data_IF_314032681752
#
_entry.id   IF_314032681752
#
_cell.length_a   1.000
_cell.length_b   1.000
_cell.length_c   1.000
_cell.angle_alpha   90.00
_cell.angle_beta   90.00
_cell.angle_gamma   90.00
#
_symmetry.space_group_name_H-M   'P 1'
#
loop_
_entity.id
_entity.type
_entity.pdbx_description
1 polymer ?
#
# COMPACT_ATOMS: atom_id res chain seq x y z
N UNK A 1 7.46 32.51 80.46
CA UNK A 1 6.21 32.17 79.61
C UNK A 1 6.57 31.44 79.19
N UNK A 2 5.34 30.26 78.46
CA UNK A 2 5.56 29.07 78.35
C UNK A 2 5.62 28.82 76.81
N UNK A 3 6.55 28.49 75.99
CA UNK A 3 6.84 28.64 74.48
C UNK A 3 6.29 27.02 74.13
N UNK A 4 5.75 26.17 75.15
CA UNK A 4 5.47 24.33 74.56
C UNK A 4 4.46 23.81 74.27
N UNK A 5 3.51 25.24 73.13
CA UNK A 5 2.14 24.49 73.21
C UNK A 5 1.62 24.95 71.62
N UNK A 6 2.49 24.97 70.70
CA UNK A 6 2.42 24.96 69.16
C UNK A 6 2.42 23.65 68.66
N UNK A 7 1.12 22.90 68.14
CA UNK A 7 1.02 21.96 67.19
C UNK A 7 2.27 22.08 66.28
N UNK A 8 2.37 20.67 66.12
CA UNK A 8 3.41 20.77 65.01
C UNK A 8 2.92 21.17 63.14
N UNK A 9 3.17 21.46 62.36
CA UNK A 9 3.01 22.31 61.60
C UNK A 9 2.85 20.77 60.29
N UNK A 10 1.71 20.82 59.46
CA UNK A 10 1.44 19.40 58.90
C UNK A 10 2.31 19.42 58.05
N UNK A 11 2.98 18.60 57.18
CA UNK A 11 4.02 17.66 56.57
C UNK A 11 3.75 18.06 55.21
N UNK A 12 4.67 18.55 54.43
CA UNK A 12 4.32 19.06 53.19
C UNK A 12 4.09 18.24 52.10
N UNK A 13 3.04 17.88 51.46
CA UNK A 13 2.23 17.25 50.62
C UNK A 13 3.01 17.26 49.73
N UNK A 14 3.04 16.10 49.00
CA UNK A 14 4.02 15.05 48.19
C UNK A 14 3.39 15.50 46.91
N UNK A 15 4.68 16.53 46.19
CA UNK A 15 4.51 16.98 44.84
C UNK A 15 4.93 15.14 44.28
N UNK A 16 4.56 14.42 43.89
CA UNK A 16 4.84 13.14 43.40
C UNK A 16 3.36 13.16 42.10
N UNK A 17 4.12 12.86 41.18
CA UNK A 17 3.32 12.56 40.03
C UNK A 17 3.25 12.94 38.23
N UNK A 18 3.57 14.76 38.28
CA UNK A 18 3.30 15.28 37.60
C UNK A 18 4.37 14.85 36.02
N UNK A 19 5.69 14.38 36.74
CA UNK A 19 6.66 14.39 35.41
C UNK A 19 6.76 13.09 34.71
N UNK A 20 6.26 12.44 36.05
CA UNK A 20 6.01 10.49 35.46
C UNK A 20 5.17 10.30 34.49
N UNK A 21 4.06 11.07 35.09
CA UNK A 21 2.79 11.10 34.07
C UNK A 21 2.98 11.59 33.02
N UNK A 22 3.69 12.62 32.49
CA UNK A 22 3.88 13.09 31.33
C UNK A 22 5.20 11.88 30.50
N UNK A 23 6.03 12.06 31.01
CA UNK A 23 7.07 10.67 30.53
C UNK A 23 6.09 9.92 29.78
N UNK A 24 5.43 9.09 31.12
CA UNK A 24 4.10 8.22 30.53
C UNK A 24 3.74 8.00 29.44
N UNK A 25 2.64 9.18 29.08
CA UNK A 25 1.97 9.69 28.12
C UNK A 25 2.98 9.86 26.50
N UNK A 26 4.44 10.81 27.13
CA UNK A 26 5.31 10.77 25.70
C UNK A 26 5.63 8.89 25.34
N UNK A 27 5.58 8.44 26.12
CA UNK A 27 6.08 7.33 25.97
C UNK A 27 5.20 6.13 24.98
N UNK A 28 3.41 6.23 25.53
CA UNK A 28 2.53 5.56 25.44
C UNK A 28 2.25 6.31 23.60
N UNK A 29 2.33 7.59 23.66
CA UNK A 29 2.37 8.30 21.76
C UNK A 29 3.14 7.81 21.39
N UNK A 30 4.37 7.68 21.77
CA UNK A 30 5.67 6.95 20.76
C UNK A 30 5.61 5.69 19.91
N UNK A 31 5.10 4.59 21.03
CA UNK A 31 4.37 3.21 20.77
C UNK A 31 3.56 3.25 19.43
N UNK A 32 2.45 4.08 19.98
CA UNK A 32 1.41 3.73 19.01
C UNK A 32 1.83 4.72 17.71
N UNK A 33 2.88 5.43 17.24
CA UNK A 33 2.99 5.96 16.21
C UNK A 33 3.90 4.90 15.57
N UNK A 34 4.78 4.49 16.14
CA UNK A 34 5.89 2.91 15.96
C UNK A 34 4.61 2.22 15.68
N UNK A 35 3.45 1.76 16.31
CA UNK A 35 2.86 0.59 15.54
C UNK A 35 2.32 1.02 14.61
N UNK A 36 1.34 2.55 14.46
CA UNK A 36 0.68 2.91 13.16
C UNK A 36 1.73 3.31 12.00
N UNK A 37 2.92 3.38 11.75
CA UNK A 37 3.97 3.53 10.81
C UNK A 37 4.35 2.17 10.97
N UNK A 38 4.65 1.02 11.31
CA UNK A 38 4.52 -0.18 10.64
C UNK A 38 3.78 -0.85 10.01
N UNK A 39 2.13 -0.60 10.92
CA UNK A 39 1.16 -1.31 10.13
C UNK A 39 1.34 -0.51 8.23
N UNK A 40 1.16 0.44 8.55
CA UNK A 40 1.30 1.51 7.14
C UNK A 40 2.27 0.99 5.88
N UNK A 41 3.39 1.27 6.94
CA UNK A 41 4.81 0.51 6.16
C UNK A 41 4.12 -1.36 5.35
N UNK A 42 4.36 -1.74 6.35
CA UNK A 42 3.54 -3.28 5.78
C UNK A 42 2.32 -3.59 4.55
N UNK A 43 1.22 -2.69 5.10
CA UNK A 43 -0.08 -2.49 3.90
C UNK A 43 0.81 -1.54 2.47
N UNK A 44 1.96 -0.65 2.84
CA UNK A 44 2.55 -0.11 1.67
C UNK A 44 3.61 -0.50 0.81
N UNK A 45 3.42 -2.01 1.39
CA UNK A 45 4.58 -3.17 0.43
C UNK A 45 3.74 -3.07 -0.91
N UNK A 46 3.83 -2.57 -1.96
CA UNK A 46 3.36 -2.63 -3.08
C UNK A 46 4.40 -3.43 -3.61
N UNK A 47 4.28 -4.67 -3.90
CA UNK A 47 5.05 -5.45 -5.07
C UNK A 47 5.22 -5.27 -6.15
N UNK A 48 6.28 -4.80 -6.49
CA UNK A 48 6.81 -4.71 -8.02
C UNK A 48 5.80 -5.71 -9.16
N UNK A 49 4.56 -4.69 -9.82
CA UNK A 49 3.77 -5.28 -10.57
C UNK A 49 4.56 -6.43 -11.05
N UNK A 50 4.14 -7.30 -11.66
CA UNK A 50 4.63 -8.61 -12.22
C UNK A 50 3.78 -8.24 -13.71
N UNK A 51 4.67 -8.80 -14.59
CA UNK A 51 3.97 -9.00 -15.77
C UNK A 51 3.73 -9.99 -16.77
N UNK A 52 2.36 -10.21 -17.28
CA UNK A 52 2.33 -11.33 -18.24
C UNK A 52 2.36 -11.23 -19.44
N UNK A 53 3.64 -11.89 -20.38
CA UNK A 53 3.32 -11.84 -21.53
C UNK A 53 2.12 -12.42 -21.99
N UNK A 54 1.72 -11.87 -23.17
CA UNK A 54 0.74 -12.42 -24.10
C UNK A 54 0.53 -12.72 -25.23
N UNK A 55 0.87 -13.61 -25.99
CA UNK A 55 1.47 -14.61 -26.80
C UNK A 55 0.69 -14.74 -28.24
N UNK A 56 0.13 -14.01 -29.22
CA UNK A 56 -0.49 -14.63 -30.39
C UNK A 56 -0.25 -14.21 -31.91
N UNK A 57 -0.92 -14.76 -32.89
CA UNK A 57 -0.29 -14.02 -34.38
C UNK A 57 -2.04 -13.65 -34.68
N UNK A 58 -1.75 -12.21 -35.71
CA UNK A 58 -2.92 -11.87 -36.33
C UNK A 58 -2.66 -10.83 -37.35
N UNK A 59 -3.42 -11.34 -38.37
CA UNK A 59 -3.36 -10.93 -39.59
C UNK A 59 -3.14 -9.29 -39.69
N UNK A 60 -2.26 -8.73 -39.85
CA UNK A 60 -2.32 -7.20 -40.20
C UNK A 60 -1.79 -6.89 -41.47
N UNK A 61 -1.37 -7.93 -42.11
CA UNK A 61 -1.30 -7.56 -43.76
C UNK A 61 -1.74 -9.19 -44.33
N UNK A 62 -1.86 -8.74 -45.52
CA UNK A 62 -2.95 -9.44 -46.34
C UNK A 62 -4.27 -9.92 -46.52
N UNK A 63 -5.03 -10.34 -46.77
CA UNK A 63 -6.73 -10.63 -47.31
C UNK A 63 -7.56 -10.31 -46.14
N UNK A 64 -6.99 -10.77 -44.75
CA UNK A 64 -8.00 -10.73 -43.43
C UNK A 64 -7.12 -9.22 -42.43
N UNK A 65 -6.81 -8.32 -43.30
CA UNK A 65 -5.86 -7.32 -42.65
C UNK A 65 -7.01 -6.01 -41.86
N UNK A 66 -8.72 -6.12 -42.44
CA UNK A 66 -9.43 -5.50 -41.97
C UNK A 66 -9.84 -5.90 -40.28
N UNK A 67 -10.58 -7.49 -40.72
CA UNK A 67 -10.43 -8.36 -39.35
C UNK A 67 -9.26 -8.12 -38.18
N UNK A 68 -7.94 -8.65 -38.69
CA UNK A 68 -7.17 -8.61 -37.53
C UNK A 68 -6.85 -7.28 -37.26
N UNK A 69 -7.02 -6.19 -37.79
CA UNK A 69 -6.73 -4.77 -37.48
C UNK A 69 -8.24 -4.53 -36.09
N UNK A 70 -9.40 -4.76 -36.08
CA UNK A 70 -10.29 -4.83 -35.54
C UNK A 70 -10.37 -5.68 -33.98
N UNK A 71 -9.35 -6.98 -34.38
CA UNK A 71 -9.48 -7.75 -33.50
C UNK A 71 -8.34 -7.46 -32.30
N UNK A 72 -7.18 -6.78 -33.24
CA UNK A 72 -6.01 -6.16 -32.48
C UNK A 72 -6.56 -5.28 -31.46
N UNK A 73 -6.85 -4.06 -32.27
CA UNK A 73 -7.94 -3.16 -31.75
C UNK A 73 -8.74 -3.52 -30.28
N UNK A 74 -9.35 -4.53 -30.61
CA UNK A 74 -10.31 -5.16 -29.46
C UNK A 74 -9.35 -5.66 -28.22
N UNK A 75 -8.53 -6.65 -28.75
CA UNK A 75 -7.32 -7.17 -27.44
C UNK A 75 -6.62 -6.19 -27.02
N UNK A 76 -6.00 -4.80 -27.65
CA UNK A 76 -5.52 -3.87 -26.76
C UNK A 76 -5.95 -3.13 -25.91
N UNK A 77 -7.69 -2.59 -26.67
CA UNK A 77 -8.85 -1.92 -25.41
C UNK A 77 -9.29 -3.33 -23.95
N UNK A 78 -9.09 -4.19 -24.28
CA UNK A 78 -9.51 -5.17 -23.36
C UNK A 78 -8.30 -4.65 -22.21
N UNK A 79 -7.01 -5.20 -22.95
CA UNK A 79 -5.73 -5.32 -22.21
C UNK A 79 -5.77 -3.92 -21.34
N UNK A 80 -5.60 -2.82 -21.71
CA UNK A 80 -6.06 -1.58 -20.61
C UNK A 80 -7.02 -1.42 -19.90
N UNK A 81 -7.54 -1.34 -20.25
CA UNK A 81 -9.13 -2.03 -19.37
C UNK A 81 -9.12 -3.06 -18.21
N UNK A 82 -8.37 -4.02 -18.27
CA UNK A 82 -7.60 -4.60 -16.93
C UNK A 82 -6.86 -3.89 -16.48
N UNK A 83 -5.20 -3.59 -17.44
CA UNK A 83 -4.41 -2.72 -16.93
C UNK A 83 -4.56 -1.34 -15.82
N UNK A 84 -5.83 -0.92 -16.16
CA UNK A 84 -6.12 0.36 -15.82
C UNK A 84 -7.29 -0.05 -14.62
N UNK A 85 -7.65 -1.07 -14.29
CA UNK A 85 -8.26 -1.53 -13.13
C UNK A 85 -7.40 -2.54 -12.12
N UNK A 86 -6.44 -2.62 -12.25
CA UNK A 86 -5.50 -3.21 -11.43
C UNK A 86 -4.79 -4.59 -11.68
N UNK A 87 -4.68 -4.68 -13.24
CA UNK A 87 -4.58 -5.74 -13.91
C UNK A 87 -4.52 -7.32 -13.07
N UNK A 88 -4.03 -8.52 -13.20
CA UNK A 88 -4.75 -9.84 -13.17
C UNK A 88 -4.16 -10.60 -12.02
N UNK A 89 -4.72 -10.56 -10.64
CA UNK A 89 -4.04 -11.27 -9.79
C UNK A 89 -3.87 -12.82 -9.38
N UNK A 90 -2.84 -13.06 -9.53
CA UNK A 90 -2.37 -14.50 -9.32
C UNK A 90 -1.77 -14.96 -8.22
N UNK A 91 -1.93 -15.53 -6.74
CA UNK A 91 -1.09 -15.79 -5.62
C UNK A 91 -0.99 -14.78 -4.71
N UNK A 92 -2.47 -14.02 -5.10
CA UNK A 92 -2.24 -13.08 -4.50
C UNK A 92 -1.32 -12.12 -4.88
N UNK A 93 -1.10 -11.82 -5.68
CA UNK A 93 0.39 -10.92 -6.54
C UNK A 93 -0.34 -10.39 -7.18
N UNK A 94 -0.28 -8.83 -7.92
CA UNK A 94 -0.96 -8.45 -9.66
C UNK A 94 -0.50 -8.25 -10.50
N UNK A 95 -0.23 -9.02 -11.53
CA UNK A 95 0.16 -8.57 -13.10
C UNK A 95 -0.49 -7.34 -13.75
N UNK A 96 0.65 -6.63 -14.73
CA UNK A 96 0.06 -6.36 -16.16
C UNK A 96 0.02 -7.34 -17.05
N UNK A 97 -0.73 -7.11 -17.87
CA UNK A 97 -0.87 -7.70 -19.02
C UNK A 97 0.29 -7.13 -19.79
N UNK A 98 0.78 -7.42 -20.61
CA UNK A 98 1.69 -6.89 -22.31
C UNK A 98 1.30 -8.17 -23.21
N UNK A 99 0.59 -7.63 -24.37
CA UNK A 99 0.65 -7.76 -25.81
C UNK A 99 2.26 -8.08 -26.10
N UNK A 100 2.24 -9.53 -27.14
CA UNK A 100 3.76 -9.78 -27.50
C UNK A 100 3.13 -10.72 -28.59
N UNK A 101 2.95 -10.08 -29.76
CA UNK A 101 1.96 -10.33 -31.04
C UNK A 101 3.04 -10.46 -32.31
N UNK A 102 3.13 -11.14 -33.38
CA UNK A 102 3.79 -11.16 -34.72
C UNK A 102 2.21 -11.38 -35.87
N UNK A 103 2.36 -10.22 -36.88
CA UNK A 103 1.96 -10.46 -38.34
C UNK A 103 1.68 -11.42 -38.97
N UNK A 104 1.06 -12.42 -38.91
CA UNK A 104 0.76 -13.51 -39.53
C UNK A 104 0.94 -13.46 -41.53
N UNK A 105 0.64 -12.14 -41.87
CA UNK A 105 0.18 -11.41 -43.34
C UNK A 105 -0.64 -12.52 -44.06
N UNK A 106 -1.73 -13.49 -43.04
CA UNK A 106 -2.65 -13.80 -43.73
C UNK A 106 -1.79 -15.20 -44.69
N UNK A 107 -0.78 -15.45 -44.53
CA UNK A 107 0.06 -16.52 -45.46
C UNK A 107 -0.16 -17.89 -44.81
#
# INVERSE_FOLDING_TARGET
MDESSMPPAPPPAPKAGRGRMIAVVVVAIVIIAVITGGIVYVLSLSSTPGTIKIGFTISRTGTYTVEGTNSLNGIQTATAWVNTHGGVTVGGKSYQLVLDFVDDQSD
#
